data_IF_357865248485
#
_entry.id   IF_357865248485
#
_cell.length_a   1.000
_cell.length_b   1.000
_cell.length_c   1.000
_cell.angle_alpha   90.00
_cell.angle_beta   90.00
_cell.angle_gamma   90.00
#
_symmetry.space_group_name_H-M   'P 1'
#
loop_
_entity.id
_entity.type
_entity.pdbx_description
1 polymer ?
#
# COMPACT_ATOMS: atom_id res chain seq x y z
N UNK A 1 12.12 -24.43 16.75
CA UNK A 1 12.37 -22.96 17.66
C UNK A 1 10.99 -22.63 17.55
N UNK A 2 10.11 -22.52 18.84
CA UNK A 2 9.19 -21.43 18.45
C UNK A 2 9.23 -20.30 18.54
N UNK A 3 9.92 -19.73 19.06
CA UNK A 3 9.82 -17.89 19.04
C UNK A 3 10.18 -17.85 17.10
N UNK A 4 10.78 -18.79 16.88
CA UNK A 4 10.81 -18.97 14.96
C UNK A 4 9.68 -18.22 14.29
N UNK A 5 9.01 -19.69 14.71
CA UNK A 5 7.78 -20.16 14.25
C UNK A 5 6.78 -19.47 14.53
N UNK A 6 6.32 -18.14 15.62
CA UNK A 6 5.92 -16.92 16.00
C UNK A 6 6.03 -16.05 15.39
N UNK A 7 7.05 -15.53 15.00
CA UNK A 7 7.28 -14.73 14.31
C UNK A 7 7.31 -15.06 13.05
N UNK A 8 7.41 -15.92 12.25
CA UNK A 8 7.17 -15.99 11.02
C UNK A 8 5.55 -15.79 10.75
N UNK A 9 4.88 -16.54 11.61
CA UNK A 9 3.65 -16.25 11.04
C UNK A 9 2.81 -15.38 11.43
N UNK A 10 3.38 -13.81 12.27
CA UNK A 10 3.34 -12.97 12.60
C UNK A 10 3.52 -11.96 11.16
N UNK A 11 4.76 -12.25 10.76
CA UNK A 11 5.58 -11.41 9.65
C UNK A 11 4.03 -11.79 8.41
N UNK A 12 3.85 -13.73 7.91
CA UNK A 12 3.19 -13.77 7.49
C UNK A 12 1.91 -13.26 7.17
N UNK A 13 0.85 -13.15 8.40
CA UNK A 13 -0.02 -12.25 9.11
C UNK A 13 -0.12 -10.62 8.15
N UNK A 14 1.06 -10.28 8.80
CA UNK A 14 1.41 -9.17 8.69
C UNK A 14 1.46 -8.26 7.07
N UNK A 15 2.52 -9.21 6.29
CA UNK A 15 2.35 -9.15 4.87
C UNK A 15 1.65 -9.09 4.14
N UNK A 16 0.57 -10.41 4.97
CA UNK A 16 -0.79 -10.76 3.86
C UNK A 16 -2.05 -9.23 4.04
N UNK A 17 -2.50 -8.90 5.01
CA UNK A 17 -3.12 -7.78 5.80
C UNK A 17 -2.53 -6.37 4.65
N UNK A 18 -1.08 -6.39 4.88
CA UNK A 18 -0.56 -5.20 4.13
C UNK A 18 -0.53 -5.08 2.80
N UNK A 19 -0.46 -6.17 1.88
CA UNK A 19 -1.07 -6.63 0.52
C UNK A 19 -2.48 -6.19 0.25
N UNK A 20 -3.22 -6.61 0.77
CA UNK A 20 -4.46 -6.95 0.93
C UNK A 20 -5.06 -5.28 0.91
N UNK A 21 -4.56 -4.91 1.99
CA UNK A 21 -4.79 -2.95 2.42
C UNK A 21 -4.27 -2.49 1.24
N UNK A 22 -3.11 -2.51 1.23
CA UNK A 22 -2.14 -1.76 -1.06
C UNK A 22 -3.50 -1.80 -2.36
N UNK A 23 -3.64 -3.38 -2.07
CA UNK A 23 -4.72 -3.66 -3.19
C UNK A 23 -5.74 -2.83 -2.95
N UNK A 24 -6.96 -2.78 -2.22
CA UNK A 24 -8.40 -1.87 -1.37
C UNK A 24 -7.68 -0.38 -2.12
N UNK A 25 -6.54 -0.09 -1.51
CA UNK A 25 -6.05 1.67 -1.63
C UNK A 25 -6.33 1.69 -3.17
N UNK A 26 -5.52 1.02 -4.07
CA UNK A 26 -5.16 1.21 -5.48
C UNK A 26 -6.58 1.41 -5.91
N UNK A 27 -7.91 0.31 -5.90
CA UNK A 27 -8.81 0.26 -6.72
C UNK A 27 -9.78 1.45 -6.20
N UNK A 28 -9.65 1.70 -4.92
CA UNK A 28 -10.08 3.09 -4.46
C UNK A 28 -9.97 4.46 -5.36
N UNK A 29 -8.29 4.60 -4.89
CA UNK A 29 -7.89 5.28 -6.05
C UNK A 29 -7.57 5.37 -7.03
N UNK A 30 -8.35 4.49 -8.25
CA UNK A 30 -8.97 4.32 -9.66
C UNK A 30 -10.19 4.66 -9.68
N UNK A 31 -11.20 4.15 -8.86
CA UNK A 31 -12.77 4.67 -8.87
C UNK A 31 -12.03 6.45 -8.60
N UNK A 32 -11.64 7.35 -7.48
CA UNK A 32 -11.98 8.03 -6.79
C UNK A 32 -11.67 8.94 -8.08
N UNK A 33 -10.19 8.58 -9.10
CA UNK A 33 -9.36 9.29 -10.28
C UNK A 33 -10.81 9.65 -11.40
N UNK A 34 -11.21 8.57 -11.80
CA UNK A 34 -12.05 8.40 -12.73
C UNK A 34 -13.22 9.21 -12.32
N UNK A 35 -13.43 9.23 -11.37
CA UNK A 35 -14.81 10.31 -11.01
C UNK A 35 -14.63 11.73 -10.69
N UNK A 36 -13.29 12.14 -10.24
CA UNK A 36 -13.37 13.27 -9.94
C UNK A 36 -12.22 13.91 -10.86
N UNK A 37 -11.69 13.14 -11.94
CA UNK A 37 -10.82 12.85 -12.90
C UNK A 37 -11.75 13.27 -14.16
N UNK A 38 -12.49 13.00 -14.01
CA UNK A 38 -13.44 13.73 -15.28
C UNK A 38 -14.30 14.99 -15.23
N UNK A 39 -14.67 14.77 -14.09
CA UNK A 39 -15.20 16.38 -13.26
C UNK A 39 -14.45 17.23 -14.18
N UNK A 40 -12.69 17.38 -13.71
CA UNK A 40 -12.35 18.13 -14.14
C UNK A 40 -12.02 18.16 -15.82
N UNK A 41 -11.79 17.80 -16.57
CA UNK A 41 -12.32 17.51 -17.88
C UNK A 41 -13.45 17.96 -18.24
N UNK A 42 -14.83 17.99 -17.82
CA UNK A 42 -16.16 18.33 -18.14
C UNK A 42 -15.71 19.56 -17.58
N UNK A 43 -15.39 20.35 -16.21
CA UNK A 43 -15.05 21.83 -15.84
C UNK A 43 -14.17 22.18 -17.28
N UNK A 44 -13.02 22.27 -17.87
CA UNK A 44 -12.38 22.54 -19.47
C UNK A 44 -13.05 22.70 -20.58
N UNK A 45 -14.23 21.74 -20.44
CA UNK A 45 -15.13 21.88 -21.84
C UNK A 45 -16.07 22.98 -21.43
N UNK A 46 -16.65 23.50 -20.78
CA UNK A 46 -17.21 24.24 -20.37
C UNK A 46 -17.02 26.02 -20.95
N UNK A 47 -15.33 25.73 -20.17
CA UNK A 47 -14.52 26.87 -21.04
C UNK A 47 -14.54 27.11 -22.67
N UNK A 48 -14.52 26.10 -23.41
CA UNK A 48 -14.40 26.14 -24.47
C UNK A 48 -15.90 26.28 -25.10
N UNK A 49 -17.13 25.97 -24.79
CA UNK A 49 -18.00 26.41 -24.76
C UNK A 49 -18.60 27.88 -24.55
N UNK A 50 -17.53 28.97 -24.11
CA UNK A 50 -18.04 30.43 -23.94
C UNK A 50 -18.02 30.73 -25.85
N UNK A 51 -17.77 30.22 -26.78
CA UNK A 51 -18.10 30.59 -27.61
C UNK A 51 -19.57 30.42 -28.26
N UNK A 52 -20.32 29.73 -27.63
CA UNK A 52 -21.79 28.87 -28.42
C UNK A 52 -22.83 29.62 -27.93
N UNK A 53 -22.96 30.71 -26.57
CA UNK A 53 -23.43 31.73 -25.94
C UNK A 53 -24.28 32.95 -26.40
N UNK A 54 -23.97 32.79 -27.83
CA UNK A 54 -25.09 33.13 -29.02
C UNK A 54 -26.11 33.28 -29.25
N UNK A 55 -26.88 31.67 -29.08
CA UNK A 55 -27.83 31.23 -29.15
C UNK A 55 -29.16 30.96 -27.78
N UNK A 56 -29.89 32.30 -28.02
CA UNK A 56 -30.35 31.81 -26.40
C UNK A 56 -31.68 30.60 -26.54
N UNK A 57 -30.90 29.65 -25.19
CA UNK A 57 -31.72 28.40 -24.66
C UNK A 57 -31.86 28.22 -23.11
N UNK A 58 -33.05 27.93 -22.70
CA UNK A 58 -33.37 28.36 -21.50
C UNK A 58 -32.13 27.43 -20.64
N UNK A 59 -31.47 27.95 -19.49
CA UNK A 59 -30.63 27.54 -18.77
C UNK A 59 -31.21 25.88 -18.23
N UNK A 60 -30.23 25.22 -18.67
CA UNK A 60 -30.44 23.22 -17.95
C UNK A 60 -30.52 23.52 -16.66
N UNK A 61 -31.41 22.67 -15.91
CA UNK A 61 -31.31 22.21 -14.59
C UNK A 61 -30.09 22.05 -14.33
N UNK A 62 -29.78 22.80 -12.53
CA UNK A 62 -28.67 22.35 -12.11
C UNK A 62 -28.02 20.82 -12.31
N UNK A 63 -27.40 20.23 -12.63
CA UNK A 63 -26.57 19.00 -12.50
C UNK A 63 -25.75 19.34 -11.65
N UNK A 64 -25.62 17.99 -10.60
CA UNK A 64 -25.31 18.11 -9.24
C UNK A 64 -23.27 18.42 -9.64
N UNK A 65 -22.91 19.59 -8.81
CA UNK A 65 -21.82 20.15 -8.76
C UNK A 65 -20.96 19.36 -7.99
N UNK A 66 -19.99 18.12 -7.83
CA UNK A 66 -19.11 17.38 -7.67
C UNK A 66 -18.56 18.55 -6.55
N UNK A 67 -18.37 17.98 -5.58
CA UNK A 67 -17.10 18.63 -4.63
C UNK A 67 -15.91 18.44 -4.77
N UNK A 68 -15.45 19.02 -6.20
CA UNK A 68 -14.13 18.83 -6.38
C UNK A 68 -13.23 19.07 -5.52
N UNK A 69 -12.85 20.21 -4.69
CA UNK A 69 -11.90 19.98 -3.47
C UNK A 69 -11.99 19.14 -2.49
N UNK A 70 -12.80 18.67 -2.52
CA UNK A 70 -13.15 17.29 -0.92
C UNK A 70 -12.67 16.00 -1.74
N UNK A 71 -12.50 15.98 -3.03
CA UNK A 71 -12.30 14.92 -3.51
C UNK A 71 -10.93 15.12 -3.74
N UNK A 72 -9.66 16.01 -4.23
CA UNK A 72 -8.28 16.07 -4.12
C UNK A 72 -7.71 15.54 -2.86
N UNK A 73 -8.31 16.07 -1.51
CA UNK A 73 -7.69 16.19 -0.50
C UNK A 73 -7.84 14.77 0.16
N UNK A 74 -9.20 14.34 -0.37
CA UNK A 74 -9.49 12.23 -0.02
C UNK A 74 -8.22 11.17 -1.13
N UNK A 75 -8.01 12.13 -2.12
CA UNK A 75 -7.41 10.98 -3.01
C UNK A 75 -5.52 11.61 -1.97
N UNK A 76 -5.56 12.79 -2.02
CA UNK A 76 -3.99 12.90 -1.53
C UNK A 76 -3.79 12.57 -0.04
N UNK A 77 -4.75 12.08 0.78
CA UNK A 77 -4.83 11.25 1.75
C UNK A 77 -4.68 9.52 1.42
N UNK A 78 -5.23 9.40 0.80
CA UNK A 78 -5.15 7.80 -0.05
C UNK A 78 -3.93 7.78 -0.76
N UNK A 79 -2.97 8.81 -1.06
CA UNK A 79 -1.97 8.35 -1.67
C UNK A 79 -0.69 7.94 -0.33
N UNK A 80 -0.90 9.51 0.55
CA UNK A 80 0.28 8.80 1.37
C UNK A 80 -0.41 7.29 2.14
N UNK A 81 -1.22 6.82 2.39
CA UNK A 81 -2.13 5.32 3.11
C UNK A 81 -0.43 4.39 2.26
N UNK A 82 -1.27 4.53 0.88
CA UNK A 82 -0.23 3.61 0.10
C UNK A 82 0.86 4.02 0.20
N UNK A 83 1.97 4.69 0.51
CA UNK A 83 2.96 4.90 0.25
C UNK A 83 3.30 4.10 1.92
N UNK A 84 2.71 4.61 2.68
CA UNK A 84 2.89 4.35 4.04
C UNK A 84 2.76 2.70 4.37
N UNK A 85 1.73 1.91 3.45
CA UNK A 85 1.60 0.37 3.75
C UNK A 85 2.76 0.15 2.70
N UNK A 86 2.99 0.86 1.41
CA UNK A 86 4.30 0.17 0.29
C UNK A 86 5.61 0.52 1.51
N UNK A 87 5.64 0.96 2.20
CA UNK A 87 7.22 1.06 2.79
C UNK A 87 7.19 0.37 4.51
N UNK A 88 6.05 0.23 5.09
CA UNK A 88 6.03 -0.85 5.98
C UNK A 88 6.19 -2.33 5.65
N UNK A 89 5.16 -2.57 4.96
CA UNK A 89 5.74 -3.69 3.64
C UNK A 89 6.92 -4.37 3.49
N UNK A 90 7.75 -3.05 2.73
CA UNK A 90 9.29 -3.21 2.73
C UNK A 90 10.37 -3.46 3.90
N UNK A 91 9.39 -2.49 5.22
CA UNK A 91 10.83 -2.83 6.17
C UNK A 91 10.17 -4.08 6.71
N UNK A 92 9.29 -4.62 6.67
CA UNK A 92 8.73 -6.00 7.58
C UNK A 92 9.50 -7.30 6.50
N UNK A 93 9.62 -7.16 5.11
CA UNK A 93 10.01 -8.07 4.46
C UNK A 93 11.63 -8.23 4.83
N UNK A 94 12.36 -6.95 4.76
CA UNK A 94 13.99 -6.78 4.75
C UNK A 94 14.21 -7.39 6.62
N UNK A 95 13.29 -7.09 7.45
CA UNK A 95 13.21 -7.30 8.87
C UNK A 95 12.97 -8.81 9.21
N UNK A 96 12.41 -9.62 8.27
CA UNK A 96 12.24 -11.15 8.09
C UNK A 96 13.42 -12.04 7.54
N UNK A 97 13.81 -11.15 6.19
CA UNK A 97 14.84 -11.75 6.12
C UNK A 97 16.29 -11.84 6.62
N UNK A 98 16.02 -10.83 7.59
CA UNK A 98 17.61 -10.45 8.44
C UNK A 98 17.39 -11.55 9.53
N UNK A 99 16.20 -11.25 9.83
CA UNK A 99 15.68 -12.72 11.36
C UNK A 99 16.18 -13.91 10.65
N UNK A 100 15.37 -14.37 9.41
CA UNK A 100 16.19 -15.48 9.14
C UNK A 100 17.63 -15.82 8.93
N UNK A 101 18.27 -15.06 8.17
CA UNK A 101 19.66 -15.32 7.73
C UNK A 101 20.42 -15.61 9.45
N UNK A 102 19.92 -14.67 10.79
CA UNK A 102 21.02 -14.92 11.64
C UNK A 102 20.37 -16.27 12.41
N UNK A 103 19.22 -16.08 12.34
CA UNK A 103 18.56 -18.01 12.83
C UNK A 103 19.28 -18.86 12.17
N UNK A 104 19.33 -19.42 10.97
CA UNK A 104 20.47 -19.98 9.98
C UNK A 104 21.52 -20.14 10.64
N UNK A 105 22.08 -18.69 10.59
CA UNK A 105 23.82 -18.57 10.99
C UNK A 105 23.91 -19.07 12.53
N UNK A 106 22.84 -18.55 13.15
CA UNK A 106 23.25 -18.71 14.63
C UNK A 106 23.31 -20.70 14.99
N UNK A 107 22.29 -21.22 14.18
CA UNK A 107 21.42 -22.83 14.36
C UNK A 107 22.72 -23.66 14.17
N UNK A 108 23.29 -22.85 12.47
CA UNK A 108 24.86 -23.82 12.03
C UNK A 108 26.31 -23.77 13.07
N UNK A 109 25.91 -22.48 13.54
CA UNK A 109 27.24 -22.25 15.16
C UNK A 109 26.97 -23.25 15.59
N UNK A 110 25.68 -23.01 16.38
CA UNK A 110 25.35 -24.46 17.48
C UNK A 110 25.95 -25.73 17.21
N UNK A 111 25.21 -25.93 15.89
CA UNK A 111 25.71 -27.35 15.20
C UNK A 111 27.21 -27.64 15.07
N UNK A 112 27.75 -26.90 15.33
CA UNK A 112 29.36 -26.97 14.80
C UNK A 112 29.75 -27.35 15.97
N UNK A 113 29.44 -25.85 17.30
CA UNK A 113 30.06 -26.20 18.48
C UNK A 113 29.39 -27.10 19.23
N UNK A 114 28.47 -27.65 19.21
CA UNK A 114 27.92 -28.99 19.92
C UNK A 114 28.53 -30.56 19.32
N UNK A 115 28.76 -30.37 17.94
CA UNK A 115 29.13 -31.64 17.77
C UNK A 115 31.08 -31.17 18.07
N UNK A 116 31.78 -30.18 18.19
CA UNK A 116 33.10 -30.38 18.69
C UNK A 116 33.58 -30.49 20.47
N UNK A 117 32.46 -30.12 21.17
CA UNK A 117 31.98 -30.94 22.74
C UNK A 117 31.67 -32.09 22.74
N UNK A 118 30.61 -32.70 21.87
CA UNK A 118 30.73 -34.16 21.90
C UNK A 118 31.98 -34.72 21.71
N UNK A 119 32.48 -34.60 20.45
CA UNK A 119 34.13 -34.90 20.04
C UNK A 119 34.83 -34.56 21.63
N UNK A 120 35.13 -33.90 22.00
CA UNK A 120 35.87 -33.62 23.27
C UNK A 120 35.81 -34.34 24.72
N UNK A 121 34.40 -34.79 24.47
CA UNK A 121 34.13 -35.47 25.67
C UNK A 121 34.04 -36.60 25.22
N UNK A 122 34.06 -37.59 24.26
CA UNK A 122 34.83 -38.83 23.67
C UNK A 122 36.24 -39.26 23.79
N UNK A 123 37.09 -38.03 24.38
CA UNK A 123 38.24 -38.34 24.55
C UNK A 123 39.29 -37.81 26.16
#
# INVERSE_FOLDING_TARGET
DATRQEGHAAFVQAKADLEAGLEGVRKALSVLREYYGSAASASLLQDAGSLHAAMEQPAMPESHTKATGAGSSIIGILEVVESDFAKNLATEETEEDSAEEEYQKMTQANKVTKTIKDQDVAY
#
